data_IF_332213769030
#
_entry.id   IF_332213769030
#
_cell.length_a   1.000
_cell.length_b   1.000
_cell.length_c   1.000
_cell.angle_alpha   90.00
_cell.angle_beta   90.00
_cell.angle_gamma   90.00
#
_symmetry.space_group_name_H-M   'P 1'
#
loop_
_entity.id
_entity.type
_entity.pdbx_description
1 polymer ?
#
# COMPACT_ATOMS: atom_id res chain seq x y z
N UNK A 1 -5.54 -25.48 7.16
CA UNK A 1 -5.13 -25.29 8.32
C UNK A 1 -6.26 -23.18 8.68
N UNK A 2 -6.18 -22.91 9.32
CA UNK A 2 -7.20 -21.96 9.81
C UNK A 2 -6.32 -20.88 10.35
N UNK A 3 -6.12 -19.60 9.53
CA UNK A 3 -5.51 -18.39 10.42
C UNK A 3 -6.32 -17.29 10.28
N UNK A 4 -5.83 -16.49 11.33
CA UNK A 4 -5.93 -15.22 12.01
C UNK A 4 -4.73 -13.74 11.65
N UNK A 5 -6.09 -13.25 11.39
CA UNK A 5 -5.33 -11.35 11.00
C UNK A 5 -6.33 -11.15 11.84
N UNK A 6 -4.60 -9.99 12.65
CA UNK A 6 -5.25 -8.66 13.21
C UNK A 6 -5.14 -7.54 12.82
N UNK A 7 -6.34 -6.46 12.17
CA UNK A 7 -6.68 -6.00 11.29
C UNK A 7 -7.41 -4.88 12.03
N UNK A 8 -7.49 -3.88 13.18
CA UNK A 8 -7.77 -2.76 13.72
C UNK A 8 -8.54 -2.35 12.25
N UNK A 9 -10.38 -1.78 12.64
CA UNK A 9 -11.20 -1.00 11.62
C UNK A 9 -11.65 -2.19 10.42
N UNK A 10 -11.08 -3.23 10.38
CA UNK A 10 -11.69 -4.09 9.13
C UNK A 10 -13.13 -4.29 9.83
N UNK A 11 -14.01 -4.77 8.95
CA UNK A 11 -14.14 -3.90 7.66
C UNK A 11 -14.54 -3.02 7.21
N UNK A 12 -15.10 -2.05 8.41
CA UNK A 12 -15.76 -0.83 8.57
C UNK A 12 -14.88 0.67 8.21
N UNK A 13 -13.50 0.23 8.52
CA UNK A 13 -12.53 1.55 8.03
C UNK A 13 -12.07 1.38 6.70
N UNK A 14 -12.24 2.57 5.85
CA UNK A 14 -11.28 2.67 4.29
C UNK A 14 -9.83 2.56 4.59
N UNK A 15 -8.95 1.87 4.10
CA UNK A 15 -7.35 2.46 4.04
C UNK A 15 -6.49 1.69 3.56
N UNK A 16 -5.40 1.60 3.11
CA UNK A 16 -4.66 0.43 2.49
C UNK A 16 -4.27 -0.66 3.29
N UNK A 17 -4.52 -0.64 4.76
CA UNK A 17 -4.07 -1.46 5.74
C UNK A 17 -5.37 -2.39 5.67
N UNK A 18 -6.64 -2.32 5.88
CA UNK A 18 -7.63 -2.99 5.51
C UNK A 18 -8.02 -3.42 4.40
N UNK A 19 -7.51 -2.75 3.28
CA UNK A 19 -7.65 -2.95 1.84
C UNK A 19 -7.13 -4.24 1.46
N UNK A 20 -5.52 -4.47 1.85
CA UNK A 20 -4.53 -5.33 2.00
C UNK A 20 -5.58 -6.29 3.06
N UNK A 21 -6.04 -6.13 4.42
CA UNK A 21 -6.65 -7.64 4.54
C UNK A 21 -7.59 -8.00 4.05
N UNK A 22 -8.57 -7.46 3.50
CA UNK A 22 -9.37 -7.53 2.28
C UNK A 22 -9.22 -8.57 1.38
N UNK A 23 -8.16 -8.27 0.92
CA UNK A 23 -7.23 -8.82 -0.36
C UNK A 23 -6.51 -10.20 0.29
N UNK A 24 -6.00 -10.53 1.40
CA UNK A 24 -5.90 -11.51 2.20
C UNK A 24 -6.81 -12.44 2.25
N UNK A 25 -7.37 -11.80 2.95
CA UNK A 25 -8.47 -13.14 3.36
C UNK A 25 -9.27 -13.71 1.87
N UNK A 26 -9.32 -12.94 0.77
CA UNK A 26 -9.41 -13.20 -0.11
C UNK A 26 -8.73 -14.26 -0.81
N UNK A 27 -7.55 -14.25 -1.23
CA UNK A 27 -5.98 -14.69 -1.86
C UNK A 27 -5.63 -16.16 -0.88
N UNK A 28 -5.97 -15.84 0.71
CA UNK A 28 -5.98 -17.02 1.58
C UNK A 28 -6.95 -18.17 1.40
N UNK A 29 -8.21 -17.65 1.09
CA UNK A 29 -9.40 -18.37 0.79
C UNK A 29 -8.98 -18.94 -0.40
N UNK A 30 -8.71 -18.43 -1.54
CA UNK A 30 -8.72 -19.16 -2.82
C UNK A 30 -7.76 -20.48 -2.64
N UNK A 31 -6.89 -19.90 -1.49
CA UNK A 31 -5.51 -20.80 -1.64
C UNK A 31 -5.65 -22.32 -0.57
N UNK A 32 -7.29 -22.22 -0.13
CA UNK A 32 -8.06 -23.40 0.78
C UNK A 32 -7.64 -23.20 2.21
N UNK A 33 -7.22 -21.61 2.64
CA UNK A 33 -7.41 -21.30 4.18
C UNK A 33 -8.54 -20.72 4.58
N UNK A 34 -9.20 -21.32 5.73
CA UNK A 34 -9.98 -20.34 6.07
C UNK A 34 -9.09 -19.13 7.30
N UNK A 35 -9.73 -18.13 7.20
CA UNK A 35 -9.05 -17.13 7.41
C UNK A 35 -10.09 -16.44 8.50
N UNK A 36 -10.21 -16.01 9.90
CA UNK A 36 -10.66 -15.03 10.50
C UNK A 36 -10.08 -13.79 11.03
N UNK A 37 -10.74 -12.59 11.04
CA UNK A 37 -10.90 -10.97 11.24
C UNK A 37 -10.42 -10.90 12.70
N UNK A 38 -9.86 -9.98 13.34
CA UNK A 38 -9.98 -9.47 14.35
C UNK A 38 -10.33 -7.99 14.25
N UNK A 39 -11.34 -7.19 13.93
CA UNK A 39 -11.68 -5.85 13.42
C UNK A 39 -11.42 -4.90 14.26
N UNK A 40 -11.38 -5.60 16.07
CA UNK A 40 -11.39 -4.87 17.42
C UNK A 40 -10.27 -5.01 18.21
N UNK A 41 -9.66 -4.42 19.15
CA UNK A 41 -9.01 -4.69 20.04
C UNK A 41 -8.96 -4.30 21.15
N UNK A 42 -10.02 -4.38 21.78
CA UNK A 42 -10.90 -4.14 23.11
C UNK A 42 -11.18 -5.33 23.89
N UNK A 43 -10.71 -6.93 23.83
CA UNK A 43 -10.67 -8.22 24.81
C UNK A 43 -9.15 -7.84 25.05
N UNK A 44 -9.06 -8.81 26.40
CA UNK A 44 -8.21 -9.15 26.40
C UNK A 44 -6.90 -10.67 25.76
N UNK A 45 -5.92 -10.13 25.38
CA UNK A 45 -5.71 -10.94 24.79
C UNK A 45 -4.61 -12.80 24.62
N UNK A 46 -5.05 -12.78 26.09
CA UNK A 46 -4.96 -14.07 26.65
C UNK A 46 -6.72 -14.91 26.13
N UNK A 47 -7.62 -14.06 26.36
CA UNK A 47 -8.51 -14.89 25.93
C UNK A 47 -8.68 -14.98 24.16
N UNK A 48 -8.58 -13.71 23.41
CA UNK A 48 -8.14 -14.15 22.06
C UNK A 48 -7.42 -15.29 21.72
N UNK A 49 -6.48 -15.33 22.08
CA UNK A 49 -5.74 -16.51 22.05
C UNK A 49 -5.96 -17.98 22.29
N UNK A 50 -6.47 -17.94 23.37
CA UNK A 50 -7.07 -19.17 23.92
C UNK A 50 -8.51 -19.82 23.34
N UNK A 51 -9.24 -18.56 23.12
CA UNK A 51 -10.36 -18.83 21.99
C UNK A 51 -9.72 -19.39 20.27
N UNK A 52 -8.76 -18.35 19.61
CA UNK A 52 -8.32 -19.49 18.50
C UNK A 52 -7.93 -20.71 18.91
N UNK A 53 -7.07 -20.67 19.39
CA UNK A 53 -6.71 -22.04 19.92
C UNK A 53 -7.93 -23.27 19.84
N UNK A 54 -8.80 -22.65 20.74
CA UNK A 54 -9.60 -24.09 20.89
C UNK A 54 -10.87 -23.82 19.62
N UNK A 55 -10.55 -22.83 18.24
CA UNK A 55 -11.31 -22.85 17.38
C UNK A 55 -10.88 -23.36 16.71
N UNK A 56 -9.42 -23.99 16.61
CA UNK A 56 -7.96 -24.76 15.54
C UNK A 56 -7.51 -23.71 14.55
N UNK A 57 -6.99 -22.46 15.40
CA UNK A 57 -6.24 -21.50 14.66
C UNK A 57 -5.12 -21.95 14.83
N UNK A 58 -4.31 -22.19 13.77
CA UNK A 58 -2.98 -22.49 13.74
C UNK A 58 -2.18 -21.52 13.92
N UNK A 59 -2.26 -20.27 13.38
CA UNK A 59 -1.35 -19.05 13.43
C UNK A 59 -2.16 -18.41 13.14
N UNK A 60 -1.55 -16.84 13.54
CA UNK A 60 -2.01 -15.58 13.28
C UNK A 60 -1.20 -14.54 12.53
N UNK A 61 -2.02 -13.45 11.96
CA UNK A 61 -0.80 -12.18 11.12
C UNK A 61 -1.34 -10.98 11.78
N UNK A 62 -0.36 -10.18 12.52
CA UNK A 62 -1.02 -8.79 13.19
C UNK A 62 -0.69 -7.82 12.25
N UNK A 63 -1.60 -6.99 11.38
CA UNK A 63 -0.95 -6.19 10.49
C UNK A 63 -0.66 -4.77 11.40
N UNK A 64 0.18 -4.11 11.57
CA UNK A 64 0.90 -3.35 12.10
C UNK A 64 1.00 -2.17 11.79
N UNK A 65 0.56 -0.89 12.41
CA UNK A 65 0.96 0.33 11.93
C UNK A 65 0.35 0.73 13.67
N UNK A 66 1.57 1.72 14.15
CA UNK A 66 1.16 2.32 15.51
C UNK A 66 -0.09 2.48 16.11
N UNK A 67 -0.44 3.43 14.94
CA UNK A 67 -1.90 4.31 15.54
C UNK A 67 -3.12 3.40 15.09
N UNK A 68 -2.66 2.03 14.48
CA UNK A 68 -4.31 1.62 14.64
C UNK A 68 -4.04 0.87 16.24
N UNK A 69 -3.25 0.87 16.96
CA UNK A 69 -3.49 -0.07 18.56
C UNK A 69 -3.63 0.85 19.57
N UNK A 70 -3.48 2.33 19.28
CA UNK A 70 -3.29 2.51 20.66
C UNK A 70 -3.39 4.89 20.39
N UNK A 71 -4.10 5.65 20.59
CA UNK A 71 -3.88 7.00 20.64
C UNK A 71 -2.04 6.54 20.97
N UNK A 72 -1.49 7.78 19.99
CA UNK A 72 -0.16 8.16 19.94
C UNK A 72 0.47 7.33 19.31
N UNK A 73 -0.40 6.16 18.96
CA UNK A 73 0.38 4.77 18.52
C UNK A 73 1.35 4.16 19.44
N UNK A 74 0.61 4.14 20.63
CA UNK A 74 1.72 3.19 21.82
C UNK A 74 0.83 2.63 21.97
N UNK A 75 0.35 0.96 22.33
CA UNK A 75 -0.51 -0.11 22.78
C UNK A 75 0.11 -1.36 23.03
N UNK A 76 -0.29 -1.92 24.15
CA UNK A 76 0.53 -3.31 24.79
C UNK A 76 0.10 -4.45 24.01
N UNK A 77 -1.19 -3.80 23.02
CA UNK A 77 -2.22 -5.27 22.84
C UNK A 77 -1.16 -5.73 22.08
N UNK A 78 -0.35 -5.42 20.78
CA UNK A 78 0.02 -6.40 19.86
C UNK A 78 0.99 -7.16 20.34
N UNK A 79 1.60 -6.04 21.25
CA UNK A 79 2.70 -7.67 21.83
C UNK A 79 2.71 -8.68 22.69
N UNK A 80 1.19 -8.33 23.88
CA UNK A 80 0.50 -8.86 24.38
C UNK A 80 -0.28 -9.91 23.96
N UNK A 81 -0.62 -9.71 22.76
CA UNK A 81 -1.59 -10.94 22.03
C UNK A 81 -0.51 -11.74 20.89
N UNK A 82 0.56 -11.37 20.42
CA UNK A 82 1.25 -11.99 20.19
C UNK A 82 2.24 -13.18 20.98
N UNK A 83 2.79 -12.57 22.59
CA UNK A 83 3.02 -13.39 23.72
C UNK A 83 2.00 -13.96 24.01
N UNK A 84 0.91 -13.75 24.25
CA UNK A 84 0.05 -15.11 24.43
C UNK A 84 -0.18 -16.31 23.54
N UNK A 85 -0.40 -15.56 21.86
CA UNK A 85 -0.72 -16.56 21.42
C UNK A 85 0.31 -17.53 20.90
N UNK A 86 1.70 -17.05 21.11
CA UNK A 86 2.84 -18.21 21.08
C UNK A 86 2.80 -19.24 22.43
N UNK A 87 2.40 -18.65 23.34
CA UNK A 87 2.19 -19.86 24.34
C UNK A 87 1.07 -20.70 24.31
N UNK A 88 0.24 -19.94 23.62
CA UNK A 88 -0.68 -20.80 23.33
C UNK A 88 -0.79 -21.98 22.32
N UNK A 89 0.76 -22.07 21.37
CA UNK A 89 1.09 -22.87 20.72
C UNK A 89 0.67 -22.37 18.97
N UNK A 90 0.29 -21.37 19.10
CA UNK A 90 0.01 -20.66 17.72
C UNK A 90 1.12 -19.89 16.86
N UNK A 91 1.30 -20.25 15.74
CA UNK A 91 2.16 -19.09 14.65
C UNK A 91 1.81 -17.96 14.95
N UNK A 92 2.91 -16.93 14.84
CA UNK A 92 2.91 -15.31 14.94
C UNK A 92 3.63 -14.90 14.16
N UNK A 93 2.92 -14.35 13.12
CA UNK A 93 3.50 -13.33 11.84
C UNK A 93 3.54 -11.61 12.51
N UNK A 94 3.70 -11.10 11.93
CA UNK A 94 3.49 -9.63 12.08
C UNK A 94 4.02 -8.69 10.57
N UNK A 95 3.34 -8.25 10.12
CA UNK A 95 3.55 -7.27 8.81
C UNK A 95 3.51 -6.03 8.90
N UNK A 96 4.33 -5.44 9.12
CA UNK A 96 4.88 -4.11 9.39
C UNK A 96 4.76 -3.03 8.08
N UNK A 97 3.75 -2.13 8.14
CA UNK A 97 3.36 -1.37 7.20
C UNK A 97 3.74 0.06 7.46
N UNK A 98 4.21 0.54 8.83
CA UNK A 98 5.02 1.80 9.23
C UNK A 98 5.20 1.50 10.87
N UNK A 99 6.58 1.58 11.00
CA UNK A 99 7.04 1.01 12.12
C UNK A 99 7.42 1.97 12.78
N UNK A 100 7.22 3.69 13.08
CA UNK A 100 7.57 4.50 13.91
C UNK A 100 6.88 5.98 13.28
N UNK A 101 6.46 6.89 13.56
CA UNK A 101 6.50 8.59 13.41
C UNK A 101 8.46 8.93 13.45
N UNK A 102 8.60 9.60 12.15
CA UNK A 102 10.05 10.11 11.99
C UNK A 102 9.73 11.19 12.99
N UNK A 103 11.29 11.82 13.29
CA UNK A 103 11.56 12.53 14.72
C UNK A 103 11.86 14.06 14.15
N UNK A 104 10.46 14.57 13.20
CA UNK A 104 10.30 15.56 12.33
C UNK A 104 10.10 16.59 13.73
N UNK A 105 9.28 16.43 14.68
CA UNK A 105 8.05 17.18 15.42
C UNK A 105 8.53 17.15 17.07
N UNK A 106 8.08 17.76 17.52
CA UNK A 106 8.57 17.98 19.26
C UNK A 106 8.13 16.43 19.75
N UNK A 107 6.69 16.71 19.66
CA UNK A 107 6.14 15.06 20.28
C UNK A 107 6.38 14.06 19.97
N UNK A 108 7.34 13.72 18.42
CA UNK A 108 7.61 12.74 17.44
C UNK A 108 9.11 12.51 18.19
N UNK A 109 9.82 13.25 18.81
CA UNK A 109 11.05 13.43 19.28
C UNK A 109 10.83 11.66 20.54
N UNK A 110 10.30 11.91 21.33
CA UNK A 110 9.46 11.42 22.48
C UNK A 110 8.77 10.55 22.15
N UNK A 111 7.75 10.04 20.94
CA UNK A 111 7.14 8.73 21.24
C UNK A 111 7.86 7.98 19.79
N UNK A 112 8.66 8.80 18.90
CA UNK A 112 9.32 7.54 18.19
C UNK A 112 10.53 6.87 18.99
N UNK A 113 11.05 7.10 20.04
CA UNK A 113 11.72 5.89 20.80
C UNK A 113 11.03 5.05 21.24
N UNK A 114 9.97 5.10 21.96
CA UNK A 114 8.95 4.61 22.47
C UNK A 114 8.21 3.31 21.42
N UNK A 115 7.75 3.88 20.50
CA UNK A 115 7.05 3.05 19.20
C UNK A 115 8.02 1.85 19.08
N UNK A 116 9.58 2.62 18.19
CA UNK A 116 10.71 2.18 18.34
C UNK A 116 10.73 0.75 18.96
N UNK A 117 10.61 1.04 20.30
CA UNK A 117 10.85 -0.28 21.37
C UNK A 117 9.72 -0.99 22.01
N UNK A 118 8.65 -0.95 21.43
CA UNK A 118 7.53 -1.31 21.38
C UNK A 118 7.11 -2.14 20.05
N UNK A 119 7.74 -1.76 19.06
CA UNK A 119 7.80 -2.58 17.49
C UNK A 119 8.93 -3.59 17.94
N UNK A 120 10.02 -3.46 18.30
CA UNK A 120 11.30 -4.06 18.63
C UNK A 120 10.75 -5.62 19.03
N UNK A 121 10.02 -5.41 20.47
CA UNK A 121 9.92 -6.30 21.65
C UNK A 121 8.40 -6.99 20.89
N UNK A 122 7.87 -6.40 20.10
CA UNK A 122 6.30 -7.08 19.23
C UNK A 122 7.08 -8.01 18.10
N UNK A 123 8.50 -7.72 17.32
CA UNK A 123 9.14 -8.83 16.20
C UNK A 123 9.77 -9.68 17.45
N UNK A 124 10.24 -9.41 18.27
CA UNK A 124 10.96 -10.39 19.25
C UNK A 124 10.04 -11.16 19.82
N UNK A 125 8.54 -11.53 20.02
CA UNK A 125 7.42 -12.01 20.47
C UNK A 125 6.50 -12.89 19.04
N UNK A 126 7.17 -12.41 17.78
CA UNK A 126 6.90 -13.23 16.56
C UNK A 126 7.80 -14.50 16.02
N UNK A 127 7.17 -15.47 15.54
CA UNK A 127 8.00 -16.07 14.50
C UNK A 127 8.37 -15.63 13.51
N UNK A 128 7.53 -14.83 12.90
CA UNK A 128 7.74 -13.82 11.75
C UNK A 128 7.65 -12.61 11.48
N UNK A 129 8.59 -11.77 10.86
CA UNK A 129 7.76 -10.46 10.54
C UNK A 129 8.43 -10.18 9.48
N UNK A 130 7.20 -9.33 8.87
CA UNK A 130 7.77 -8.90 7.09
C UNK A 130 7.70 -7.11 7.13
N UNK A 131 8.01 -6.96 5.96
CA UNK A 131 8.05 -5.18 5.89
C UNK A 131 8.09 -4.93 4.36
N UNK A 132 7.24 -4.25 3.47
CA UNK A 132 7.43 -3.97 2.47
C UNK A 132 8.37 -3.03 2.21
N UNK A 133 8.97 -2.50 2.84
CA UNK A 133 10.20 -1.34 2.80
C UNK A 133 11.51 -1.58 3.11
N UNK A 134 12.44 -1.41 2.24
CA UNK A 134 13.94 -2.31 2.22
C UNK A 134 14.73 -1.27 3.55
N UNK A 135 14.19 -0.06 3.49
CA UNK A 135 14.63 0.80 4.90
C UNK A 135 14.51 0.43 5.70
N UNK A 136 13.22 -0.41 6.44
CA UNK A 136 12.82 -0.60 7.52
C UNK A 136 13.67 -1.97 7.56
N UNK A 137 13.65 -2.85 6.75
CA UNK A 137 14.24 -4.35 7.06
C UNK A 137 15.36 -4.09 7.57
N UNK A 138 16.40 -2.96 6.71
CA UNK A 138 17.62 -2.78 7.01
C UNK A 138 17.64 -2.56 8.90
N UNK A 139 16.78 -1.59 9.63
CA UNK A 139 16.51 -1.52 10.95
C UNK A 139 15.75 -2.17 12.04
N UNK A 140 14.98 -3.28 11.45
CA UNK A 140 14.44 -4.46 11.74
C UNK A 140 15.31 -5.68 11.76
N UNK A 141 16.23 -5.91 11.18
CA UNK A 141 17.11 -6.76 11.18
C UNK A 141 17.01 -8.10 10.01
N UNK A 142 17.88 -8.48 9.82
CA UNK A 142 17.87 -9.85 8.45
C UNK A 142 17.17 -10.58 8.61
N UNK A 143 16.62 -11.09 9.62
CA UNK A 143 15.43 -12.00 10.34
C UNK A 143 14.18 -11.67 9.28
N UNK A 144 13.86 -10.05 9.62
CA UNK A 144 12.51 -9.37 8.27
C UNK A 144 13.00 -9.81 7.20
N UNK A 145 11.93 -10.27 6.80
CA UNK A 145 11.61 -10.78 5.28
C UNK A 145 11.15 -9.74 4.46
N UNK A 146 11.90 -9.31 3.46
CA UNK A 146 11.25 -8.20 2.48
C UNK A 146 10.19 -8.67 1.97
N UNK A 147 8.96 -8.24 1.97
CA UNK A 147 7.53 -8.84 0.92
C UNK A 147 6.93 -7.23 0.89
N UNK A 148 7.00 -7.32 -0.43
CA UNK A 148 5.86 -6.43 -0.83
C UNK A 148 4.28 -6.67 -1.04
N UNK A 149 3.35 -5.39 -0.92
CA UNK A 149 2.17 -5.48 -1.22
C UNK A 149 1.77 -5.74 -2.27
N UNK A 150 2.21 -4.82 -3.86
CA UNK A 150 1.32 -5.24 -4.92
C UNK A 150 0.10 -4.23 -4.81
N UNK A 151 -0.58 -4.43 -5.90
CA UNK A 151 -1.99 -3.91 -5.96
C UNK A 151 -3.27 -4.16 -4.84
N UNK A 152 -4.10 -2.98 -4.62
CA UNK A 152 -4.65 -3.95 -3.23
C UNK A 152 -5.90 -4.14 -4.23
N UNK A 153 -6.51 -3.94 -5.11
CA UNK A 153 -7.39 -3.38 -6.74
C UNK A 153 -8.23 -4.63 -7.28
N UNK A 154 -6.91 -6.15 -6.88
CA UNK A 154 -7.05 -7.69 -7.51
C UNK A 154 -6.39 -7.72 -8.73
N UNK A 155 -6.80 -8.25 -9.50
CA UNK A 155 -6.09 -8.48 -10.84
C UNK A 155 -7.14 -7.63 -11.94
N UNK A 156 -6.39 -7.00 -12.81
CA UNK A 156 -7.09 -6.99 -14.06
C UNK A 156 -7.60 -7.79 -15.04
N UNK A 157 -9.02 -7.39 -15.15
CA UNK A 157 -9.81 -8.64 -16.41
C UNK A 157 -9.15 -8.14 -17.80
N UNK A 158 -9.00 -9.92 -17.94
CA UNK A 158 -8.15 -10.34 -19.17
C UNK A 158 -8.92 -9.69 -20.50
N UNK A 159 -9.70 -8.86 -20.58
CA UNK A 159 -10.63 -8.15 -21.44
C UNK A 159 -10.79 -6.45 -21.18
N UNK A 160 -9.72 -5.77 -20.36
CA UNK A 160 -9.32 -4.69 -20.93
C UNK A 160 -9.71 -4.38 -22.23
N UNK A 161 -10.58 -3.75 -23.13
CA UNK A 161 -10.70 -3.39 -24.40
C UNK A 161 -10.27 -1.97 -24.49
N UNK A 162 -10.34 -2.02 -26.56
CA UNK A 162 -9.56 -0.77 -26.83
C UNK A 162 -10.74 0.36 -26.85
N UNK A 163 -10.92 0.72 -25.54
CA UNK A 163 -11.12 2.49 -25.06
C UNK A 163 -10.18 3.83 -25.43
N UNK A 164 -10.20 4.61 -26.16
CA UNK A 164 -9.47 5.61 -26.50
C UNK A 164 -8.85 6.18 -24.64
N UNK A 165 -7.41 6.44 -25.02
CA UNK A 165 -6.59 6.76 -23.69
C UNK A 165 -7.78 8.30 -22.99
N UNK A 166 -7.51 8.33 -21.84
CA UNK A 166 -7.93 9.49 -21.51
C UNK A 166 -6.84 10.74 -21.57
N UNK A 167 -7.85 11.80 -21.92
CA UNK A 167 -6.73 13.04 -22.64
C UNK A 167 -5.88 14.30 -21.66
N UNK A 168 -5.97 14.04 -20.23
CA UNK A 168 -5.44 14.06 -19.04
C UNK A 168 -4.42 13.19 -18.32
N UNK A 169 -3.59 13.34 -18.02
CA UNK A 169 -2.31 12.84 -16.92
C UNK A 169 -3.32 12.33 -15.95
N UNK A 170 -3.25 11.07 -15.10
CA UNK A 170 -4.13 10.09 -14.15
C UNK A 170 -3.46 10.58 -12.94
N UNK A 171 -4.23 10.98 -11.77
CA UNK A 171 -3.62 10.77 -10.39
C UNK A 171 -4.82 9.65 -9.55
N UNK A 172 -4.11 8.72 -9.32
CA UNK A 172 -4.91 7.79 -8.24
C UNK A 172 -4.52 7.56 -7.06
N UNK A 173 -5.82 7.80 -6.07
CA UNK A 173 -6.20 7.48 -4.51
C UNK A 173 -5.39 8.78 -4.30
N UNK A 174 -6.26 10.31 -4.50
CA UNK A 174 -5.38 11.55 -4.22
C UNK A 174 -4.99 12.12 -2.82
N UNK A 175 -5.40 11.12 -1.90
CA UNK A 175 -5.61 11.16 -0.45
C UNK A 175 -4.22 10.53 0.13
N UNK A 176 -3.70 9.71 -0.95
CA UNK A 176 -2.45 8.76 -0.19
C UNK A 176 -1.95 9.48 0.40
N UNK A 177 -1.18 8.82 1.39
CA UNK A 177 -0.35 9.03 2.03
C UNK A 177 0.92 10.05 1.71
N UNK A 178 1.24 11.27 2.01
CA UNK A 178 3.19 11.47 1.04
C UNK A 178 2.84 11.64 0.02
N UNK A 179 1.77 12.13 -1.12
CA UNK A 179 1.40 12.68 -2.17
C UNK A 179 2.21 14.16 -2.22
N UNK A 180 3.26 14.16 -3.79
CA UNK A 180 3.86 15.96 -3.83
C UNK A 180 2.78 16.51 -4.80
N UNK A 181 1.74 16.76 -3.93
CA UNK A 181 0.89 17.96 -5.12
C UNK A 181 1.38 19.21 -5.89
N UNK A 182 2.12 19.50 -5.04
CA UNK A 182 3.19 20.42 -6.08
C UNK A 182 3.65 20.45 -7.45
N UNK A 183 4.29 18.87 -7.06
CA UNK A 183 4.49 18.38 -8.50
C UNK A 183 3.79 17.67 -9.51
N UNK A 184 2.71 17.32 -8.75
CA UNK A 184 1.06 16.87 -9.77
C UNK A 184 0.85 18.12 -10.22
N UNK A 185 0.78 18.83 -10.08
CA UNK A 185 0.32 20.73 -10.10
C UNK A 185 0.66 20.90 -11.62
N UNK A 186 2.48 21.03 -11.28
CA UNK A 186 3.74 21.46 -12.25
C UNK A 186 3.28 20.88 -13.40
N UNK A 187 3.59 19.23 -13.44
CA UNK A 187 3.45 18.55 -14.55
C UNK A 187 1.58 18.41 -15.59
N UNK A 188 0.80 18.84 -14.36
CA UNK A 188 -0.41 18.92 -15.70
C UNK A 188 -0.47 20.35 -16.04
N UNK A 189 0.42 21.56 -15.37
CA UNK A 189 0.37 22.49 -15.81
C UNK A 189 1.27 22.28 -17.56
N UNK A 190 2.32 22.08 -17.20
CA UNK A 190 3.29 21.51 -18.18
C UNK A 190 2.71 20.80 -19.34
N UNK A 191 1.75 19.49 -18.78
CA UNK A 191 1.35 18.86 -20.26
C UNK A 191 0.05 19.66 -20.73
N UNK A 192 -0.66 20.69 -20.15
CA UNK A 192 -1.39 21.33 -21.16
C UNK A 192 -2.53 20.98 -21.67
N UNK A 193 -3.23 19.90 -21.10
CA UNK A 193 -3.91 19.26 -21.24
C UNK A 193 -5.82 19.56 -21.13
N UNK A 194 -6.71 19.17 -21.74
CA UNK A 194 -7.87 19.58 -21.43
C UNK A 194 -8.91 18.81 -21.07
N UNK A 195 -9.69 18.13 -19.72
CA UNK A 195 -9.13 18.73 -18.37
C UNK A 195 -7.54 18.65 -18.40
N UNK A 196 -6.83 19.48 -17.60
CA UNK A 196 -5.70 19.32 -16.95
C UNK A 196 -5.38 17.97 -16.00
N UNK A 197 -6.13 17.33 -15.90
CA UNK A 197 -5.94 16.28 -14.39
C UNK A 197 -7.28 15.61 -14.24
N UNK A 198 -6.89 13.94 -14.65
CA UNK A 198 -7.93 12.77 -14.22
C UNK A 198 -7.37 12.49 -13.19
N UNK A 199 -8.72 12.84 -11.51
CA UNK A 199 -8.47 12.69 -10.44
C UNK A 199 -9.62 11.10 -10.00
N UNK A 200 -8.98 10.04 -9.59
CA UNK A 200 -9.59 8.98 -9.27
C UNK A 200 -9.65 8.56 -8.21
N UNK A 201 -10.53 8.43 -6.90
CA UNK A 201 -10.71 8.24 -5.43
C UNK A 201 -10.56 8.97 -4.86
N UNK A 202 -11.00 10.34 -5.09
CA UNK A 202 -11.77 11.76 -4.64
C UNK A 202 -13.23 12.28 -5.47
N UNK A 203 -14.18 12.74 -5.03
CA UNK A 203 -15.05 14.33 -5.84
C UNK A 203 -14.12 15.08 -5.37
N UNK A 204 -14.58 16.56 -6.12
CA UNK A 204 -14.37 17.58 -6.04
C UNK A 204 -14.97 18.50 -3.94
N UNK A 205 -15.58 17.59 -3.50
CA UNK A 205 -16.38 18.04 -2.59
C UNK A 205 -15.03 18.06 -1.54
N UNK A 206 -15.22 16.30 -1.90
CA UNK A 206 -13.84 15.65 -1.09
C UNK A 206 -12.40 16.69 -0.77
N UNK A 207 -12.20 16.86 -1.98
CA UNK A 207 -10.44 17.81 -2.61
C UNK A 207 -10.31 19.11 -2.09
N UNK A 208 -11.77 19.68 -1.84
CA UNK A 208 -11.75 21.13 -1.36
C UNK A 208 -11.83 21.07 0.26
N UNK A 209 -12.38 20.30 0.62
CA UNK A 209 -12.23 19.99 2.34
C UNK A 209 -10.90 19.37 3.12
N UNK A 210 -10.15 18.26 1.94
CA UNK A 210 -8.98 17.59 2.56
C UNK A 210 -7.57 19.01 2.68
N UNK A 211 -7.01 19.05 3.55
CA UNK A 211 -6.12 19.68 4.01
C UNK A 211 -4.91 19.91 3.38
N UNK A 212 -4.42 19.22 2.46
CA UNK A 212 -3.39 19.49 1.65
C UNK A 212 -3.67 20.01 0.20
N UNK A 213 -4.75 18.62 -0.28
CA UNK A 213 -5.06 18.69 -1.25
C UNK A 213 -5.66 20.26 -2.14
N UNK A 214 -6.68 20.58 -1.12
CA UNK A 214 -7.41 21.73 -1.66
C UNK A 214 -6.43 23.13 -2.12
N UNK A 215 -5.09 22.75 -1.59
CA UNK A 215 -4.34 24.33 -1.95
C UNK A 215 -3.80 24.03 -3.66
N UNK A 216 -4.23 22.78 -4.16
CA UNK A 216 -3.49 22.53 -5.28
C UNK A 216 -4.67 22.20 -6.69
N UNK A 217 -6.05 22.07 -5.66
CA UNK A 217 -7.16 21.46 -6.52
C UNK A 217 -8.19 21.94 -7.27
N UNK A 218 -8.09 21.72 -8.86
CA UNK A 218 -8.58 22.25 -9.57
C UNK A 218 -9.72 22.67 -9.72
N UNK A 219 -10.78 23.07 -10.17
CA UNK A 219 -12.43 22.34 -10.48
C UNK A 219 -12.75 22.39 -11.59
N UNK A 220 -11.56 22.75 -12.65
CA UNK A 220 -11.73 22.69 -14.05
C UNK A 220 -11.07 21.20 -14.26
N UNK A 221 -10.09 20.67 -12.99
CA UNK A 221 -10.28 19.08 -13.12
C UNK A 221 -11.23 17.89 -13.42
N UNK A 222 -10.99 16.92 -13.66
CA UNK A 222 -12.01 15.34 -13.88
C UNK A 222 -12.01 14.88 -12.63
N UNK A 223 -12.41 15.15 -11.80
CA UNK A 223 -12.60 14.39 -10.58
C UNK A 223 -13.91 13.08 -10.42
N UNK A 224 -13.35 11.71 -10.36
CA UNK A 224 -14.13 10.43 -10.78
C UNK A 224 -14.71 10.69 -9.63
N UNK A 225 -14.73 10.95 -8.29
CA UNK A 225 -15.23 10.31 -7.22
C UNK A 225 -14.61 8.72 -6.66
N UNK A 226 -14.81 8.15 -5.72
CA UNK A 226 -14.71 6.72 -5.39
C UNK A 226 -14.90 5.83 -6.48
N UNK A 227 -14.06 5.08 -7.22
CA UNK A 227 -14.81 4.31 -8.01
C UNK A 227 -14.82 2.42 -6.99
N UNK A 228 -15.24 1.54 -7.45
CA UNK A 228 -15.35 0.17 -7.41
C UNK A 228 -13.60 -0.28 -7.89
N UNK A 229 -12.97 -1.36 -7.62
CA UNK A 229 -11.68 -1.96 -8.72
C UNK A 229 -12.19 -1.95 -9.50
N UNK A 230 -12.82 -2.56 -10.17
CA UNK A 230 -12.93 -3.59 -11.22
C UNK A 230 -12.93 -2.04 -12.32
N UNK A 231 -13.48 -0.69 -12.05
CA UNK A 231 -13.97 0.11 -12.57
C UNK A 231 -12.56 1.51 -12.58
N UNK A 232 -11.93 1.59 -11.00
CA UNK A 232 -10.74 2.25 -10.99
C UNK A 232 -9.37 1.45 -12.11
N UNK A 233 -9.56 0.31 -11.87
CA UNK A 233 -8.64 -0.49 -12.83
C UNK A 233 -8.88 -0.27 -14.56
N UNK A 234 -9.73 -0.29 -15.09
CA UNK A 234 -10.46 -0.16 -16.49
C UNK A 234 -10.06 1.45 -16.70
N UNK A 235 -10.21 2.30 -15.83
CA UNK A 235 -9.74 3.65 -15.67
C UNK A 235 -8.45 3.96 -15.93
N UNK A 236 -7.66 3.30 -15.48
CA UNK A 236 -6.47 3.22 -14.85
C UNK A 236 -5.50 2.66 -16.13
N UNK A 237 -6.11 1.77 -16.92
CA UNK A 237 -5.87 0.70 -17.83
C UNK A 237 -5.62 2.10 -19.02
N UNK A 238 -7.06 3.13 -19.62
CA UNK A 238 -6.73 4.10 -20.38
C UNK A 238 -5.78 5.37 -20.19
N UNK A 239 -5.21 5.52 -18.70
CA UNK A 239 -4.24 6.19 -18.59
C UNK A 239 -3.05 5.87 -19.63
N UNK A 240 -2.90 7.16 -20.19
CA UNK A 240 -1.14 7.41 -20.89
C UNK A 240 -0.21 7.80 -19.82
N UNK A 241 -0.47 8.31 -18.38
CA UNK A 241 0.69 8.74 -17.56
C UNK A 241 -0.26 8.26 -16.26
N UNK A 242 0.24 8.15 -15.56
CA UNK A 242 -0.17 8.21 -13.84
C UNK A 242 0.89 8.46 -13.38
N UNK A 243 0.92 9.89 -12.55
CA UNK A 243 1.41 10.49 -11.56
C UNK A 243 1.53 10.31 -10.07
N UNK A 244 2.15 9.62 -9.59
CA UNK A 244 2.70 8.97 -7.89
C UNK A 244 3.68 9.96 -7.48
N UNK A 245 4.10 10.69 -7.45
CA UNK A 245 5.50 11.47 -6.58
C UNK A 245 5.42 11.41 -5.10
N UNK A 246 5.59 10.48 -4.40
CA UNK A 246 5.65 10.16 -3.37
C UNK A 246 6.98 11.35 -2.46
N UNK A 247 6.70 11.93 -1.63
CA UNK A 247 7.61 12.71 -0.34
C UNK A 247 8.53 11.68 0.00
N UNK A 248 8.57 10.46 0.28
CA UNK A 248 9.58 9.27 0.66
C UNK A 248 9.68 8.39 -0.74
N UNK A 249 9.37 8.78 -1.78
CA UNK A 249 9.79 7.86 -2.59
C UNK A 249 8.42 6.35 -2.95
N UNK A 250 8.95 5.96 -4.23
CA UNK A 250 8.32 4.76 -4.48
C UNK A 250 8.84 3.50 -3.38
N UNK A 251 7.61 3.05 -2.84
CA UNK A 251 8.52 1.34 -1.80
C UNK A 251 6.98 0.29 -2.50
N UNK A 252 7.48 -0.72 -1.74
CA UNK A 252 6.65 -2.00 -1.65
C UNK A 252 5.67 -1.77 -1.31
N UNK A 253 4.94 -0.49 -0.40
CA UNK A 253 3.96 -0.40 0.24
C UNK A 253 2.76 0.20 -0.73
N UNK A 254 3.63 1.26 -1.60
CA UNK A 254 2.52 2.67 -2.61
C UNK A 254 1.64 1.36 -3.77
N UNK A 255 0.37 0.99 -3.01
CA UNK A 255 -0.53 0.14 -3.79
C UNK A 255 -1.05 0.85 -4.57
N UNK A 256 -1.48 2.23 -4.47
CA UNK A 256 -1.64 2.92 -5.64
C UNK A 256 -1.17 3.34 -6.86
N UNK A 257 0.29 2.84 -7.09
CA UNK A 257 1.31 2.92 -8.01
C UNK A 257 0.87 1.73 -8.62
N UNK A 258 1.13 0.51 -7.80
CA UNK A 258 1.17 -0.53 -8.37
C UNK A 258 0.08 -1.13 -9.21
N UNK A 259 -1.28 -0.14 -8.59
CA UNK A 259 -2.83 -0.59 -9.33
C UNK A 259 -2.41 -0.21 -10.85
N UNK A 260 -2.06 0.96 -11.00
CA UNK A 260 -1.14 1.54 -12.12
C UNK A 260 -0.54 0.47 -12.82
N UNK A 261 0.67 0.26 -12.30
CA UNK A 261 1.02 -0.93 -12.91
C UNK A 261 0.83 -1.90 -12.87
N UNK A 262 -0.45 -2.60 -12.67
CA UNK A 262 -1.03 -4.10 -12.89
C UNK A 262 -1.24 -3.68 -14.21
N UNK A 263 -1.95 -2.38 -14.68
CA UNK A 263 -2.66 -2.64 -16.23
C UNK A 263 -1.53 -1.92 -17.27
N UNK A 264 -0.25 -1.97 -16.38
CA UNK A 264 0.91 -1.62 -17.62
C UNK A 264 0.85 0.08 -18.40
N UNK A 265 0.11 0.65 -17.22
CA UNK A 265 0.28 2.05 -17.44
C UNK A 265 1.59 2.96 -17.25
N UNK A 266 2.00 3.34 -17.65
CA UNK A 266 3.05 4.54 -17.63
C UNK A 266 2.68 5.48 -16.35
N UNK A 267 3.60 4.86 -14.88
CA UNK A 267 3.75 5.50 -14.29
C UNK A 267 5.05 6.25 -13.26
N UNK A 268 4.79 7.64 -13.15
CA UNK A 268 5.74 8.12 -12.68
C UNK A 268 5.88 8.51 -11.20
N UNK A 269 7.11 8.23 -10.71
CA UNK A 269 7.27 8.33 -9.15
C UNK A 269 8.52 9.23 -8.98
N UNK A 270 9.09 9.30 -7.50
CA UNK A 270 9.89 9.88 -6.74
C UNK A 270 11.24 9.13 -6.29
N UNK A 271 12.31 9.22 -6.17
CA UNK A 271 13.47 8.51 -5.41
C UNK A 271 13.86 9.18 -3.88
N UNK A 272 12.47 9.21 -3.41
CA UNK A 272 12.62 10.15 -1.81
C UNK A 272 13.19 9.12 -1.46
N UNK A 273 13.63 9.56 -0.19
CA UNK A 273 14.21 9.11 1.09
C UNK A 273 14.35 7.86 1.48
N UNK A 274 13.33 6.98 1.30
CA UNK A 274 12.81 5.66 1.30
C UNK A 274 12.71 4.62 0.29
N UNK A 275 13.25 5.47 -0.77
CA UNK A 275 12.86 4.92 -2.21
C UNK A 275 13.79 2.99 -2.30
N UNK A 276 12.90 2.50 -2.79
CA UNK A 276 13.27 1.41 -3.33
C UNK A 276 14.21 0.68 -4.23
N UNK A 277 15.56 0.33 -3.94
CA UNK A 277 16.34 0.14 -5.27
C UNK A 277 15.98 -1.15 -5.89
N UNK A 278 15.27 -1.79 -5.65
CA UNK A 278 14.84 -2.47 -6.30
C UNK A 278 14.25 -2.50 -7.51
N UNK A 279 13.41 -1.15 -7.49
CA UNK A 279 12.72 -0.57 -8.75
C UNK A 279 13.80 0.38 -9.47
N UNK A 280 14.84 0.55 -9.62
CA UNK A 280 15.85 0.90 -10.09
C UNK A 280 15.49 0.21 -12.25
N UNK A 281 15.94 -1.02 -12.04
CA UNK A 281 14.82 -1.75 -13.48
C UNK A 281 13.81 -2.20 -13.72
N UNK A 282 12.76 -0.83 -12.68
CA UNK A 282 11.22 -1.27 -12.91
C UNK A 282 11.40 -0.33 -14.24
N UNK A 283 9.93 -0.49 -15.05
CA UNK A 283 9.94 0.32 -16.37
C UNK A 283 8.52 1.30 -15.55
N UNK A 284 9.23 1.79 -14.64
CA UNK A 284 8.54 3.26 -14.41
C UNK A 284 9.78 4.89 -14.22
N UNK A 285 8.91 5.82 -14.59
CA UNK A 285 9.62 6.94 -14.62
C UNK A 285 9.66 7.66 -13.22
N UNK A 286 11.26 7.84 -12.83
CA UNK A 286 11.67 7.98 -11.71
C UNK A 286 12.38 9.43 -11.42
N UNK A 287 11.89 10.60 -10.77
CA UNK A 287 12.73 11.90 -10.82
C UNK A 287 13.36 11.77 -9.01
N UNK A 288 14.24 13.05 -9.70
CA UNK A 288 14.91 13.39 -8.06
C UNK A 288 14.34 14.36 -7.66
N UNK A 289 13.82 15.33 -8.71
CA UNK A 289 13.40 16.73 -8.59
C UNK A 289 11.96 16.96 -9.34
N UNK A 290 11.14 18.32 -9.06
CA UNK A 290 9.70 18.54 -9.52
C UNK A 290 10.57 18.92 -10.95
N UNK A 291 11.40 19.61 -11.29
CA UNK A 291 11.43 19.54 -12.80
C UNK A 291 12.22 18.48 -13.52
N UNK A 292 12.50 17.51 -12.94
CA UNK A 292 12.74 16.50 -13.62
C UNK A 292 11.53 15.15 -13.99
N UNK A 293 11.04 15.53 -12.55
CA UNK A 293 9.07 14.78 -12.71
C UNK A 293 8.19 15.82 -13.56
N UNK A 294 8.26 16.67 -13.64
CA UNK A 294 7.86 17.55 -15.30
C UNK A 294 7.43 17.65 -16.20
N UNK A 295 9.06 16.73 -16.53
CA UNK A 295 9.89 17.15 -17.74
C UNK A 295 9.44 15.68 -18.43
N UNK A 296 9.81 15.16 -17.27
CA UNK A 296 9.12 13.58 -17.72
C UNK A 296 7.56 13.07 -17.91
N UNK A 297 6.86 13.42 -16.68
CA UNK A 297 5.96 13.87 -17.26
C UNK A 297 5.02 14.35 -18.62
N UNK A 298 5.46 16.19 -19.16
CA UNK A 298 4.96 15.96 -20.62
C UNK A 298 5.78 15.38 -21.75
N UNK A 299 6.95 14.80 -21.46
CA UNK A 299 7.69 13.91 -22.31
C UNK A 299 6.61 12.42 -22.91
N UNK A 300 6.54 11.78 -21.59
CA UNK A 300 5.77 10.42 -21.97
C UNK A 300 4.14 10.80 -22.21
N UNK A 301 3.72 11.86 -22.00
CA UNK A 301 2.19 12.19 -21.80
C UNK A 301 2.23 12.22 -23.80
N UNK A 302 3.42 12.95 -24.03
CA UNK A 302 3.49 13.26 -25.92
C UNK A 302 3.45 11.91 -26.29
N UNK A 303 3.90 11.10 -26.11
CA UNK A 303 3.81 9.84 -26.69
C UNK A 303 3.04 8.77 -26.63
N UNK A 304 2.60 8.55 -27.91
CA UNK A 304 1.38 7.46 -27.90
C UNK A 304 1.87 6.05 -27.02
N UNK A 305 0.45 5.70 -26.16
CA UNK A 305 1.36 4.51 -25.60
C UNK A 305 1.04 3.15 -26.58
N UNK A 306 2.13 2.74 -26.54
CA UNK A 306 2.15 1.41 -27.43
C UNK A 306 1.64 0.67 -26.79
N UNK A 307 0.76 -0.62 -27.18
CA UNK A 307 0.61 -1.69 -26.61
C UNK A 307 1.17 -2.99 -26.35
N UNK A 308 2.19 -3.08 -26.76
CA UNK A 308 3.87 -3.59 -26.72
C UNK A 308 4.55 -3.60 -25.45
N UNK A 309 4.63 -1.74 -25.08
CA UNK A 309 4.84 -1.44 -23.84
C UNK A 309 4.27 -1.77 -23.02
N UNK A 310 2.98 -1.81 -23.02
CA UNK A 310 1.68 -1.48 -22.13
C UNK A 310 1.88 -2.93 -21.53
N UNK A 311 2.41 -4.10 -22.34
CA UNK A 311 2.23 -5.73 -21.81
C UNK A 311 3.24 -5.78 -21.52
N UNK A 312 4.93 -5.25 -21.72
CA UNK A 312 5.88 -5.46 -21.24
C UNK A 312 5.82 -4.97 -19.84
N UNK A 313 5.18 -3.74 -19.34
CA UNK A 313 4.79 -3.20 -18.04
C UNK A 313 4.00 -3.99 -17.28
N UNK A 314 2.84 -4.44 -17.70
CA UNK A 314 1.97 -5.52 -16.76
C UNK A 314 2.60 -6.77 -16.74
N UNK A 315 3.65 -7.03 -17.88
CA UNK A 315 4.20 -8.56 -17.22
C UNK A 315 5.18 -8.52 -16.49
N UNK A 316 5.74 -7.43 -16.19
CA UNK A 316 7.00 -7.59 -15.21
C UNK A 316 6.33 -6.97 -13.81
N UNK A 317 4.93 -6.46 -13.62
CA UNK A 317 4.35 -6.07 -12.81
C UNK A 317 4.05 -7.83 -12.17
N UNK A 318 3.24 -8.27 -13.18
CA UNK A 318 3.10 -9.55 -12.50
C UNK A 318 4.11 -10.55 -12.08
N UNK A 319 5.44 -10.82 -12.81
CA UNK A 319 6.39 -11.42 -12.24
C UNK A 319 7.15 -10.73 -11.20
N UNK A 320 6.76 -9.48 -10.38
CA UNK A 320 7.52 -9.52 -8.94
C UNK A 320 6.66 -8.83 -7.89
N UNK A 321 5.19 -8.50 -8.67
CA UNK A 321 4.46 -8.12 -7.59
C UNK A 321 3.01 -8.48 -7.73
N UNK A 322 2.40 -9.43 -8.29
CA UNK A 322 1.64 -10.34 -8.64
C UNK A 322 1.08 -10.00 -7.01
N UNK A 323 -0.13 -9.91 -6.21
CA UNK A 323 -0.82 -9.79 -5.29
C UNK A 323 -1.26 -11.55 -4.63
N UNK A 324 -1.36 -12.15 -5.20
CA UNK A 324 -1.57 -13.53 -5.11
C UNK A 324 -0.18 -14.26 -5.35
N UNK A 325 0.91 -14.04 -5.50
CA UNK A 325 1.99 -14.73 -5.10
C UNK A 325 2.81 -14.16 -4.17
N UNK A 326 2.27 -12.65 -3.82
CA UNK A 326 3.12 -12.72 -2.59
C UNK A 326 2.19 -12.46 -1.44
N UNK A 327 1.41 -13.01 -1.62
CA UNK A 327 0.37 -13.20 -1.03
C UNK A 327 0.25 -14.89 0.00
N UNK A 328 0.73 -15.69 -1.41
CA UNK A 328 0.95 -17.26 -0.95
C UNK A 328 2.22 -16.99 -0.44
N UNK A 329 3.47 -16.78 -0.76
CA UNK A 329 4.62 -16.34 -0.01
C UNK A 329 4.32 -16.18 1.51
N UNK A 330 3.62 -15.10 1.42
CA UNK A 330 3.20 -14.94 2.82
C UNK A 330 2.87 -16.11 3.92
N UNK A 331 1.18 -16.70 3.54
CA UNK A 331 0.82 -17.96 3.70
C UNK A 331 1.78 -18.66 3.96
N UNK A 332 3.08 -19.15 3.26
CA UNK A 332 3.72 -20.30 3.42
C UNK A 332 4.72 -19.87 4.79
N UNK A 333 5.46 -18.99 4.59
CA UNK A 333 5.78 -18.19 6.15
C UNK A 333 5.25 -18.13 7.23
N UNK A 334 3.72 -17.92 7.20
CA UNK A 334 3.06 -18.35 8.59
C UNK A 334 2.63 -19.72 8.80
N UNK A 335 2.82 -21.07 7.34
CA UNK A 335 2.28 -22.01 7.97
C UNK A 335 3.69 -22.55 8.30
N UNK A 336 5.01 -22.09 8.40
CA UNK A 336 6.46 -22.35 7.87
C UNK A 336 6.73 -22.97 7.29
N UNK A 337 6.64 -23.49 6.07
CA UNK A 337 6.42 -23.99 4.94
C UNK A 337 7.63 -23.31 3.86
#
# INVERSE_FOLDING_TARGET
MTLAIVSPGYPAATGGVTDHTARLVRNWGAAGAETRVLGWCDENPRRIAGRWRAQGVGGILIQYVPFLYGRRGLSRFPRGLATAARAAGLRVGVFVHEPWVPRTRVPWLLLSPLQRRQLLRLVEACHVACTPVPAWRARLGDQTHLLYVGSTLGEPAASVRSEPPLPAPVVFSPFAAGLRWDWIAAAARAIGSTPGLTVIGADWDAARRHAIVRRWADPAWDWRGYLGPPAALALLSRARVVLAPFVDGLTGRRTSAFAAASVGARLISSRGPLFDPAFDDAPFGLANSEAEFRDLAANWFREPPSPADRERRAHWYRQRLAPADLDRTLLGLLRGT
#
